data_IF_796427588241
#
_entry.id   IF_796427588241
#
_cell.length_a   1.000
_cell.length_b   1.000
_cell.length_c   1.000
_cell.angle_alpha   90.00
_cell.angle_beta   90.00
_cell.angle_gamma   90.00
#
_symmetry.space_group_name_H-M   'P 1'
#
loop_
_entity.id
_entity.type
_entity.pdbx_description
1 polymer ?
#
# COMPACT_ATOMS: atom_id res chain seq x y z
N UNK A 1 23.80 -13.61 -7.64
CA UNK A 1 23.40 -12.29 -7.65
C UNK A 1 21.53 -12.88 -7.14
N UNK A 2 20.64 -11.98 -6.06
CA UNK A 2 19.60 -12.11 -6.41
C UNK A 2 18.76 -11.93 -7.41
N UNK A 3 17.89 -13.29 -8.03
CA UNK A 3 16.74 -12.69 -9.18
C UNK A 3 16.02 -11.36 -8.69
N UNK A 4 16.01 -10.55 -9.44
CA UNK A 4 14.99 -9.15 -9.35
C UNK A 4 13.98 -9.46 -10.60
N UNK A 5 12.93 -9.17 -10.34
CA UNK A 5 11.71 -9.42 -11.02
C UNK A 5 11.04 -8.16 -11.01
N UNK A 6 10.93 -7.37 -11.85
CA UNK A 6 9.49 -6.16 -12.38
C UNK A 6 8.55 -6.21 -12.85
N UNK A 7 7.44 -5.90 -11.83
CA UNK A 7 6.22 -5.92 -12.78
C UNK A 7 5.14 -4.61 -12.11
N UNK A 8 4.75 -4.02 -13.11
CA UNK A 8 4.04 -2.90 -13.32
C UNK A 8 2.54 -2.95 -12.28
N UNK A 9 1.73 -4.08 -12.65
CA UNK A 9 0.75 -4.61 -11.47
C UNK A 9 0.84 -5.65 -11.12
N UNK A 10 0.32 -6.13 -10.52
CA UNK A 10 0.31 -7.13 -9.57
C UNK A 10 -0.23 -8.34 -10.32
N UNK A 11 -1.24 -8.42 -11.42
CA UNK A 11 -1.65 -9.41 -12.25
C UNK A 11 -0.25 -9.50 -13.25
N UNK A 12 0.87 -8.62 -13.35
CA UNK A 12 2.03 -8.71 -14.17
C UNK A 12 3.12 -9.66 -14.03
N UNK A 13 2.83 -9.92 -12.47
CA UNK A 13 3.60 -11.07 -11.91
C UNK A 13 3.77 -12.70 -12.57
N UNK A 14 4.77 -13.15 -13.29
CA UNK A 14 4.93 -14.33 -13.00
C UNK A 14 4.34 -15.16 -12.46
N UNK A 15 3.14 -16.45 -12.68
CA UNK A 15 3.02 -17.10 -11.70
C UNK A 15 1.61 -16.99 -10.72
N UNK A 16 1.29 -15.47 -10.88
CA UNK A 16 0.30 -15.08 -10.03
C UNK A 16 -1.21 -15.60 -10.37
N UNK A 17 -1.27 -15.87 -11.28
CA UNK A 17 -2.79 -16.95 -11.41
C UNK A 17 -2.68 -18.26 -11.11
N UNK A 18 -1.21 -18.75 -10.63
CA UNK A 18 -1.19 -20.83 -10.30
C UNK A 18 -0.43 -20.54 -9.47
N UNK A 19 -0.91 -19.93 -8.13
CA UNK A 19 -0.38 -20.14 -6.78
C UNK A 19 0.97 -19.07 -6.64
N UNK A 20 1.12 -18.96 -5.67
CA UNK A 20 2.43 -18.01 -5.61
C UNK A 20 3.74 -17.88 -5.92
N UNK A 21 4.46 -17.37 -7.11
CA UNK A 21 5.39 -17.38 -7.00
C UNK A 21 6.42 -17.29 -5.84
N UNK A 22 7.34 -18.02 -5.40
CA UNK A 22 7.60 -17.72 -4.30
C UNK A 22 8.66 -16.49 -4.32
N UNK A 23 8.40 -15.66 -3.97
CA UNK A 23 9.16 -14.44 -3.56
C UNK A 23 9.41 -14.07 -1.86
N UNK A 24 10.58 -14.52 -1.56
CA UNK A 24 11.17 -13.94 -0.34
C UNK A 24 10.52 -12.70 0.40
N UNK A 25 10.50 -11.45 -0.62
CA UNK A 25 10.90 -9.94 -0.44
C UNK A 25 9.84 -9.62 -1.60
N UNK A 26 8.89 -8.48 -1.25
CA UNK A 26 8.28 -7.56 -2.23
C UNK A 26 8.35 -6.10 -2.10
N UNK A 27 8.40 -5.62 -3.11
CA UNK A 27 8.98 -4.16 -3.03
C UNK A 27 8.01 -3.41 -3.78
N UNK A 28 6.88 -2.63 -2.86
CA UNK A 28 5.94 -1.98 -3.72
C UNK A 28 6.31 -1.01 -3.84
N UNK A 29 6.20 -0.17 -5.30
CA UNK A 29 6.45 1.11 -5.59
C UNK A 29 5.20 1.77 -6.34
N UNK A 30 5.05 2.82 -5.94
CA UNK A 30 3.78 3.68 -5.99
C UNK A 30 4.43 5.31 -5.75
N UNK A 31 5.50 5.55 -6.62
CA UNK A 31 5.95 6.74 -6.61
C UNK A 31 5.00 8.62 -6.53
N UNK A 32 3.82 8.03 -6.90
CA UNK A 32 2.59 9.07 -6.86
C UNK A 32 1.46 8.74 -7.15
N UNK A 33 0.92 8.29 -5.90
CA UNK A 33 1.49 8.87 -4.43
C UNK A 33 1.77 8.09 -3.41
N UNK A 34 1.18 7.23 -3.59
CA UNK A 34 0.83 6.31 -2.13
C UNK A 34 2.12 5.59 -1.20
N UNK A 35 3.40 5.37 -2.27
CA UNK A 35 4.54 4.69 -0.86
C UNK A 35 5.30 6.31 -0.66
N UNK A 36 5.59 7.26 -1.60
CA UNK A 36 6.03 8.31 -1.03
C UNK A 36 5.16 8.71 0.00
N UNK A 37 3.85 9.14 0.03
CA UNK A 37 3.16 9.78 1.37
C UNK A 37 2.97 8.99 2.61
N UNK A 38 3.01 7.61 1.88
CA UNK A 38 3.57 6.48 3.42
C UNK A 38 4.98 6.90 3.87
N UNK A 39 6.15 6.63 3.40
CA UNK A 39 7.68 7.13 3.93
C UNK A 39 7.27 8.10 4.58
N UNK A 40 6.66 9.26 4.13
CA UNK A 40 6.75 10.60 4.67
C UNK A 40 6.23 10.83 6.17
N UNK A 41 4.73 9.97 5.87
CA UNK A 41 4.24 10.00 7.20
C UNK A 41 5.08 9.30 8.67
N UNK A 42 5.52 7.91 8.09
CA UNK A 42 6.14 7.19 8.84
C UNK A 42 7.38 8.09 9.30
N UNK A 43 8.05 8.86 8.62
CA UNK A 43 9.34 9.39 8.82
C UNK A 43 8.84 10.79 10.00
N UNK A 44 8.00 11.40 9.81
CA UNK A 44 6.82 12.37 10.59
C UNK A 44 6.23 11.73 12.05
N UNK A 45 6.37 10.57 11.94
CA UNK A 45 6.28 9.56 13.17
C UNK A 45 5.18 9.36 13.58
N UNK A 46 4.60 8.88 12.51
CA UNK A 46 3.41 8.05 12.25
C UNK A 46 3.82 6.27 12.93
N UNK A 47 2.95 5.65 13.65
CA UNK A 47 3.63 4.45 13.60
C UNK A 47 2.80 3.15 13.17
N UNK A 48 2.15 3.71 12.72
CA UNK A 48 1.57 2.46 11.58
C UNK A 48 0.79 3.01 10.22
N UNK A 49 0.46 2.61 8.97
CA UNK A 49 -0.10 2.59 8.11
C UNK A 49 -1.06 1.48 8.06
N UNK A 50 -2.58 1.38 8.00
CA UNK A 50 -3.32 0.67 7.70
C UNK A 50 -4.12 1.27 5.72
N UNK A 51 -3.61 0.01 5.07
CA UNK A 51 -4.40 -0.09 4.17
C UNK A 51 -5.61 -0.59 3.88
N UNK A 52 -6.55 0.28 3.14
CA UNK A 52 -8.10 0.06 2.69
C UNK A 52 -8.27 0.53 1.49
N UNK A 53 -8.96 -0.28 0.70
CA UNK A 53 -9.77 -0.59 -0.90
C UNK A 53 -10.66 0.56 -0.88
N UNK A 54 -11.27 0.45 -0.08
CA UNK A 54 -12.67 1.24 0.09
C UNK A 54 -12.80 2.49 1.35
N UNK A 55 -13.92 3.56 1.02
CA UNK A 55 -13.54 4.74 2.10
C UNK A 55 -14.20 4.21 2.98
N UNK A 56 -15.15 3.45 3.14
CA UNK A 56 -16.30 2.29 4.41
C UNK A 56 -15.14 1.92 5.24
N UNK A 57 -14.10 0.69 4.15
CA UNK A 57 -13.04 0.09 5.23
C UNK A 57 -12.39 0.69 6.12
N UNK A 58 -12.09 2.17 5.42
CA UNK A 58 -10.72 2.69 5.98
C UNK A 58 -11.51 3.12 7.02
N UNK A 59 -12.99 4.11 7.40
CA UNK A 59 -13.32 4.42 8.41
C UNK A 59 -13.62 3.51 9.84
N UNK A 60 -13.94 2.27 9.22
CA UNK A 60 -14.25 0.94 9.46
C UNK A 60 -13.22 0.49 10.73
N UNK A 61 -11.97 0.75 10.03
CA UNK A 61 -9.95 0.94 10.53
C UNK A 61 -10.11 1.59 11.41
N UNK A 62 -10.37 2.93 11.46
CA UNK A 62 -9.94 3.93 11.97
C UNK A 62 -10.84 3.82 13.38
N UNK A 63 -12.15 3.20 13.34
CA UNK A 63 -12.44 2.96 14.60
C UNK A 63 -12.16 2.07 15.69
N UNK A 64 -10.53 0.94 15.15
CA UNK A 64 -10.45 -0.35 15.34
C UNK A 64 -9.56 0.45 16.65
N UNK A 65 -8.61 1.53 15.70
CA UNK A 65 -7.13 2.05 16.08
C UNK A 65 -7.43 3.45 16.61
N UNK A 66 -7.26 3.87 18.03
CA UNK A 66 -7.02 5.02 17.74
C UNK A 66 -5.98 5.67 19.22
N UNK A 67 -5.18 6.83 18.60
CA UNK A 67 -5.68 7.79 17.73
C UNK A 67 -5.23 7.48 16.06
N UNK A 68 -6.17 7.33 15.07
CA UNK A 68 -5.89 7.84 13.82
C UNK A 68 -5.94 9.04 12.97
N UNK A 69 -5.76 8.89 11.61
CA UNK A 69 -6.18 9.82 11.06
C UNK A 69 -6.33 8.95 9.80
N UNK A 70 -7.17 9.61 9.21
CA UNK A 70 -8.14 9.08 7.62
C UNK A 70 -7.46 9.47 6.33
N UNK A 71 -6.91 9.28 5.79
CA UNK A 71 -6.45 9.61 4.59
C UNK A 71 -6.08 9.26 3.40
N UNK A 72 -6.26 9.71 2.37
CA UNK A 72 -6.69 9.06 1.04
C UNK A 72 -6.96 10.18 -0.31
N UNK A 73 -7.09 9.68 -0.65
CA UNK A 73 -7.44 10.37 -2.44
C UNK A 73 -8.77 9.38 -3.24
N UNK A 74 -9.30 10.16 -4.10
CA UNK A 74 -10.05 9.64 -5.71
C UNK A 74 -9.72 11.00 -6.44
N UNK A 75 -9.27 9.99 -7.78
CA UNK A 75 -8.92 11.04 -8.65
C UNK A 75 -8.41 12.24 -8.63
N UNK A 76 -7.32 12.28 -8.10
CA UNK A 76 -6.31 12.86 -6.78
C UNK A 76 -6.64 13.99 -6.12
N UNK A 77 -7.71 13.87 -5.48
CA UNK A 77 -8.45 14.50 -4.90
C UNK A 77 -8.48 14.29 -3.39
N UNK A 78 -8.47 15.03 -2.17
CA UNK A 78 -8.79 14.08 -0.41
C UNK A 78 -10.09 13.87 -0.72
N UNK A 79 -10.38 13.37 -0.09
CA UNK A 79 -11.63 12.38 0.11
C UNK A 79 -11.85 12.87 1.76
#
# INVERSE_FOLDING_TARGET
MPLVQVALLPNLIPGSASGSPMFEIAVVIDALRFTTTASQALHAGATQIRTASEVDVARSLAQQVRPALLCGERECRRI
#
